data_IF_973261184962
#
_entry.id   IF_973261184962
#
_cell.length_a   1.000
_cell.length_b   1.000
_cell.length_c   1.000
_cell.angle_alpha   90.00
_cell.angle_beta   90.00
_cell.angle_gamma   90.00
#
_symmetry.space_group_name_H-M   'P 1'
#
loop_
_entity.id
_entity.type
_entity.pdbx_description
1 polymer ?
#
# COMPACT_ATOMS: atom_id res chain seq x y z
N UNK A 1 -3.05 10.51 12.11
CA UNK A 1 -1.85 11.31 12.32
C UNK A 1 -1.28 11.88 10.50
N UNK A 2 -0.99 11.16 9.87
CA UNK A 2 -0.25 11.80 8.40
C UNK A 2 -1.06 12.68 7.37
N UNK A 3 -2.40 12.41 7.78
CA UNK A 3 -3.34 13.38 7.34
C UNK A 3 -3.25 14.41 7.69
N UNK A 4 -3.68 14.56 9.20
CA UNK A 4 -3.42 15.85 10.02
C UNK A 4 -1.93 16.26 9.99
N UNK A 5 -0.94 15.79 9.66
CA UNK A 5 0.31 16.43 9.63
C UNK A 5 0.35 17.22 8.35
N UNK A 6 0.24 16.35 7.17
CA UNK A 6 0.14 16.72 5.66
C UNK A 6 -0.81 18.02 5.88
N UNK A 7 -2.17 18.41 6.24
CA UNK A 7 -3.16 19.28 6.28
C UNK A 7 -2.12 20.61 7.19
N UNK A 8 -1.75 20.27 7.90
CA UNK A 8 -0.84 21.63 9.29
C UNK A 8 0.20 21.90 8.17
N UNK A 9 1.09 21.48 7.76
CA UNK A 9 2.27 21.63 6.42
C UNK A 9 1.73 22.34 5.66
N UNK A 10 1.05 21.83 4.65
CA UNK A 10 0.80 22.04 3.70
C UNK A 10 -0.10 23.52 2.85
N UNK A 11 -1.24 23.35 4.07
CA UNK A 11 -2.49 24.01 4.09
C UNK A 11 -2.24 24.85 5.51
N UNK A 12 -1.86 25.13 6.50
CA UNK A 12 -1.89 25.87 7.58
C UNK A 12 0.02 26.43 7.32
N UNK A 13 0.74 26.15 7.13
CA UNK A 13 2.36 26.28 6.98
C UNK A 13 2.72 26.78 8.49
N UNK A 14 2.29 25.19 9.19
CA UNK A 14 2.94 25.28 10.63
C UNK A 14 4.28 24.31 10.33
N UNK A 15 5.63 24.46 11.04
CA UNK A 15 6.53 23.70 10.96
C UNK A 15 6.91 22.52 10.91
N UNK A 16 6.87 21.99 9.92
CA UNK A 16 6.87 20.81 9.46
C UNK A 16 7.89 19.32 9.92
N UNK A 17 8.70 19.85 11.27
CA UNK A 17 9.56 18.91 11.31
C UNK A 17 8.88 18.93 13.02
N UNK A 18 8.23 19.76 13.42
CA UNK A 18 7.29 19.68 14.67
C UNK A 18 5.97 18.93 14.21
N UNK A 19 5.27 19.29 13.22
CA UNK A 19 4.03 17.92 13.02
C UNK A 19 4.32 16.59 12.66
N UNK A 20 5.87 16.62 12.42
CA UNK A 20 6.01 15.21 12.00
C UNK A 20 6.57 14.38 13.09
N UNK A 21 7.08 15.28 14.15
CA UNK A 21 7.54 14.55 15.37
C UNK A 21 7.18 13.75 15.88
N UNK A 22 6.17 13.45 16.33
CA UNK A 22 5.05 12.22 16.67
C UNK A 22 5.23 10.99 16.21
N UNK A 23 5.28 11.43 14.64
CA UNK A 23 4.97 10.44 13.42
C UNK A 23 6.34 9.11 13.33
N UNK A 24 7.77 10.39 13.59
CA UNK A 24 8.64 9.69 13.69
C UNK A 24 9.40 9.26 14.76
N UNK A 25 9.13 9.39 16.51
CA UNK A 25 8.46 8.97 17.52
C UNK A 25 8.11 7.32 17.55
N UNK A 26 6.35 7.68 16.86
CA UNK A 26 5.67 6.45 16.40
C UNK A 26 6.95 5.16 15.83
N UNK A 27 7.16 5.39 14.63
CA UNK A 27 8.21 4.72 14.03
C UNK A 27 9.46 4.09 14.18
N UNK A 28 10.22 4.90 15.17
CA UNK A 28 11.81 5.15 16.06
C UNK A 28 11.18 3.66 17.10
N UNK A 29 10.16 4.25 17.81
CA UNK A 29 9.42 3.12 18.44
C UNK A 29 9.52 1.79 18.33
N UNK A 30 8.93 1.20 17.28
CA UNK A 30 8.66 0.53 16.47
C UNK A 30 9.92 -0.10 16.37
N UNK A 31 11.02 0.48 15.89
CA UNK A 31 11.81 -0.52 15.35
C UNK A 31 13.36 -0.10 16.49
N UNK A 32 13.19 0.14 17.55
CA UNK A 32 13.82 -0.23 19.19
C UNK A 32 13.07 -1.58 19.99
N UNK A 33 11.49 -1.32 19.79
CA UNK A 33 11.08 -2.80 20.20
C UNK A 33 11.34 -3.50 19.46
N UNK A 34 11.61 -3.55 18.35
CA UNK A 34 12.27 -4.44 17.48
C UNK A 34 13.58 -5.19 17.15
N UNK A 35 14.38 -4.16 18.07
CA UNK A 35 15.61 -4.78 18.17
C UNK A 35 16.70 -3.96 16.73
N UNK A 36 15.84 -3.22 16.06
CA UNK A 36 16.65 -2.93 14.56
C UNK A 36 17.37 -1.93 15.04
N UNK A 37 18.56 -2.05 13.73
CA UNK A 37 19.73 -1.31 13.63
C UNK A 37 18.85 0.12 12.19
N UNK A 38 18.03 -0.01 12.07
CA UNK A 38 17.08 0.14 10.68
C UNK A 38 17.08 2.16 11.30
N UNK A 39 17.73 2.73 10.24
CA UNK A 39 17.39 4.34 10.67
C UNK A 39 16.25 4.76 9.51
N UNK A 40 15.03 5.47 9.79
CA UNK A 40 14.26 5.96 8.56
C UNK A 40 14.56 7.98 8.55
N UNK A 41 15.81 8.40 9.19
CA UNK A 41 16.16 9.93 8.88
C UNK A 41 15.58 10.26 7.36
N UNK A 42 16.39 9.75 6.32
CA UNK A 42 16.39 9.95 5.34
C UNK A 42 14.74 9.89 4.50
N UNK A 43 14.19 9.11 5.29
CA UNK A 43 12.45 9.00 4.51
C UNK A 43 11.82 10.03 5.19
N UNK A 44 12.12 10.16 6.19
CA UNK A 44 12.01 11.15 7.24
C UNK A 44 12.24 12.83 6.48
N UNK A 45 12.79 13.22 6.62
CA UNK A 45 13.38 14.51 5.54
C UNK A 45 12.60 14.38 4.31
N UNK A 46 12.63 13.05 3.22
CA UNK A 46 12.02 13.05 1.79
C UNK A 46 10.59 13.34 1.90
N UNK A 47 10.03 12.60 3.27
CA UNK A 47 8.48 12.96 3.81
C UNK A 47 7.84 14.09 3.94
N UNK A 48 9.03 14.87 4.84
CA UNK A 48 8.56 16.58 5.12
C UNK A 48 8.71 17.37 4.11
N UNK A 49 9.54 17.01 3.02
CA UNK A 49 9.55 18.02 2.08
C UNK A 49 8.82 17.73 0.92
N UNK A 50 8.25 16.31 0.89
CA UNK A 50 7.27 16.61 0.05
C UNK A 50 6.06 16.86 0.34
N UNK A 51 5.51 16.95 1.76
CA UNK A 51 4.51 17.77 2.80
C UNK A 51 4.46 19.29 2.11
N UNK A 52 5.84 19.44 2.39
CA UNK A 52 6.38 21.32 1.87
C UNK A 52 5.66 21.67 0.54
N UNK A 53 6.29 20.82 -0.34
CA UNK A 53 5.87 20.67 -2.01
C UNK A 53 4.34 20.93 -2.12
N UNK A 54 3.71 20.13 -0.99
CA UNK A 54 1.95 20.31 -1.53
C UNK A 54 2.07 18.64 -2.36
N UNK A 55 2.30 17.74 -2.39
CA UNK A 55 2.04 16.51 -2.94
C UNK A 55 1.28 15.62 -2.85
N UNK A 56 0.34 16.54 -2.03
CA UNK A 56 -0.84 15.70 -2.14
C UNK A 56 -1.21 14.42 -1.33
N UNK A 57 -3.03 14.66 -1.07
CA UNK A 57 -3.36 13.44 0.42
C UNK A 57 -3.18 11.93 0.38
N UNK A 58 -2.77 11.50 -1.40
CA UNK A 58 -2.92 10.10 -1.74
C UNK A 58 -0.94 10.16 -1.43
N UNK A 59 -0.65 10.86 -1.56
CA UNK A 59 1.20 11.06 -0.81
C UNK A 59 1.21 10.58 0.38
N UNK A 60 0.38 11.45 1.31
CA UNK A 60 0.16 10.74 2.88
C UNK A 60 -0.45 10.23 3.04
N UNK A 61 -1.81 9.54 2.80
CA UNK A 61 -1.95 8.25 2.86
C UNK A 61 -0.82 7.36 2.82
N UNK A 62 0.00 7.48 2.01
CA UNK A 62 1.05 6.07 1.39
C UNK A 62 1.65 5.74 2.28
N UNK A 63 2.38 7.00 2.84
CA UNK A 63 3.55 6.81 4.07
C UNK A 63 3.66 5.79 5.46
N UNK A 64 2.32 5.68 5.67
CA UNK A 64 2.24 5.26 6.53
C UNK A 64 2.45 3.64 6.52
N UNK A 65 2.01 2.97 5.57
CA UNK A 65 2.50 1.66 4.85
C UNK A 65 3.64 1.67 3.78
N UNK A 66 3.90 2.51 3.68
CA UNK A 66 5.54 2.82 2.83
C UNK A 66 6.46 2.85 4.12
N UNK A 67 6.71 3.22 5.40
CA UNK A 67 7.43 3.22 6.33
C UNK A 67 7.18 2.06 7.60
N UNK A 68 5.74 1.62 6.63
CA UNK A 68 6.02 0.04 7.96
C UNK A 68 6.57 -1.01 6.83
N UNK A 69 6.12 -0.86 5.56
CA UNK A 69 6.91 -1.76 4.38
C UNK A 69 8.45 -2.12 4.54
N UNK A 70 8.88 -1.03 5.05
CA UNK A 70 10.73 -0.33 5.34
C UNK A 70 10.81 -1.44 6.05
N UNK A 71 10.34 -1.62 7.44
CA UNK A 71 10.16 -2.19 8.83
C UNK A 71 10.29 -3.22 8.57
N UNK A 72 9.15 -3.79 8.36
CA UNK A 72 8.78 -4.97 7.98
C UNK A 72 9.97 -6.02 6.90
N UNK A 73 10.47 -5.27 5.84
CA UNK A 73 11.06 -5.86 5.30
C UNK A 73 12.40 -6.06 5.75
N UNK A 74 12.81 -5.29 6.78
CA UNK A 74 14.02 -5.39 7.35
C UNK A 74 14.25 -6.35 8.32
N UNK A 75 13.43 -6.41 9.09
CA UNK A 75 12.58 -6.94 10.26
C UNK A 75 12.99 -8.25 9.50
N UNK A 76 12.39 -8.81 8.23
CA UNK A 76 11.78 -10.26 7.67
C UNK A 76 13.49 -10.76 7.00
N UNK A 77 14.01 -9.31 6.76
CA UNK A 77 15.60 -9.70 5.90
C UNK A 77 15.09 -10.05 4.13
N UNK A 78 14.09 -9.20 3.70
CA UNK A 78 13.50 -9.29 2.53
C UNK A 78 13.56 -7.99 2.23
N UNK A 79 13.54 -7.94 0.75
CA UNK A 79 13.63 -6.87 -0.30
C UNK A 79 12.74 -5.94 -0.24
N UNK A 80 12.52 -4.70 0.09
CA UNK A 80 11.48 -3.80 0.15
C UNK A 80 10.98 -3.27 -1.62
N UNK A 81 9.95 -3.40 -2.45
CA UNK A 81 10.08 -2.75 -3.46
C UNK A 81 8.48 -1.71 -3.01
N UNK A 82 9.11 -0.52 -3.50
CA UNK A 82 8.21 0.49 -3.41
C UNK A 82 7.07 0.55 -4.24
N UNK A 83 5.67 0.22 -3.60
CA UNK A 83 4.64 -0.15 -4.55
C UNK A 83 4.50 1.11 -6.30
N UNK A 84 4.63 2.71 -5.64
CA UNK A 84 4.61 3.38 -6.35
C UNK A 84 5.53 3.20 -7.55
N UNK A 85 6.71 2.31 -7.85
CA UNK A 85 7.41 1.89 -8.61
C UNK A 85 6.99 0.77 -9.66
N UNK A 86 6.29 0.22 -9.22
CA UNK A 86 5.79 -0.92 -9.72
C UNK A 86 4.14 -1.29 -10.07
N UNK A 87 3.62 -0.38 -9.43
CA UNK A 87 2.15 -0.35 -9.61
C UNK A 87 1.72 1.07 -9.79
N UNK A 88 0.90 1.00 -11.46
CA UNK A 88 0.88 2.15 -12.28
C UNK A 88 -0.60 2.47 -12.62
N UNK A 89 -1.28 3.69 -12.30
CA UNK A 89 -2.44 4.20 -13.03
C UNK A 89 -2.45 5.07 -14.89
N UNK A 90 -3.09 5.13 -15.33
CA UNK A 90 -3.43 5.40 -16.87
C UNK A 90 -3.60 7.19 -16.39
N UNK A 91 -3.75 7.80 -17.52
CA UNK A 91 -4.28 9.35 -17.41
C UNK A 91 -5.41 9.58 -17.13
N UNK A 92 -6.21 8.77 -17.07
CA UNK A 92 -7.78 8.95 -17.41
C UNK A 92 -8.10 7.96 -15.48
N UNK A 93 -7.09 7.58 -15.01
CA UNK A 93 -6.87 7.47 -13.15
C UNK A 93 -7.09 6.22 -13.17
N UNK A 94 -7.11 5.25 -14.38
CA UNK A 94 -7.69 3.68 -14.57
C UNK A 94 -6.18 3.14 -14.02
N UNK A 95 -6.38 1.85 -13.20
CA UNK A 95 -5.58 0.68 -12.83
C UNK A 95 -4.70 0.24 -14.66
N UNK A 96 -3.24 0.79 -14.80
CA UNK A 96 -2.50 0.52 -15.75
C UNK A 96 -1.81 -1.10 -15.49
N UNK A 97 -2.89 -2.49 -16.07
CA UNK A 97 -2.41 -3.84 -15.53
C UNK A 97 -1.42 -3.96 -15.89
N UNK A 98 -1.16 -3.62 -18.00
CA UNK A 98 -0.12 -3.81 -18.39
C UNK A 98 1.02 -3.16 -18.22
N UNK A 99 1.44 -1.98 -17.60
CA UNK A 99 2.56 -1.93 -17.58
C UNK A 99 3.23 -2.18 -15.62
N UNK A 100 1.98 -2.08 -14.89
CA UNK A 100 2.18 -2.99 -13.88
C UNK A 100 2.66 -4.94 -14.01
N UNK A 101 1.90 -5.05 -14.67
CA UNK A 101 2.36 -6.69 -14.87
C UNK A 101 3.68 -7.23 -15.23
N UNK A 102 4.22 -6.19 -16.15
CA UNK A 102 5.59 -5.96 -16.98
C UNK A 102 6.55 -5.40 -16.02
N UNK A 103 6.29 -4.81 -15.22
CA UNK A 103 7.23 -3.64 -14.22
C UNK A 103 7.35 -4.61 -12.72
N UNK A 104 6.39 -5.55 -12.11
CA UNK A 104 6.43 -6.24 -11.42
C UNK A 104 6.43 -7.50 -11.77
N UNK A 105 6.72 -8.15 -12.93
CA UNK A 105 7.40 -9.19 -13.17
C UNK A 105 8.78 -9.31 -13.63
N UNK A 106 9.17 -7.90 -14.16
CA UNK A 106 10.85 -7.78 -13.89
C UNK A 106 11.69 -7.60 -12.67
N UNK A 107 10.90 -6.91 -11.96
CA UNK A 107 11.36 -6.54 -10.77
C UNK A 107 11.17 -7.18 -9.72
N UNK A 108 10.55 -8.47 -10.01
CA UNK A 108 10.45 -9.22 -8.66
C UNK A 108 11.38 -10.77 -9.28
N UNK A 109 11.70 -10.89 -10.73
CA UNK A 109 12.36 -11.70 -10.96
C UNK A 109 13.96 -12.04 -10.54
N UNK A 110 14.33 -13.08 -9.81
CA UNK A 110 15.07 -13.30 -9.50
C UNK A 110 14.84 -13.16 -7.70
N UNK A 111 13.78 -12.51 -7.38
CA UNK A 111 14.08 -12.25 -5.73
C UNK A 111 13.37 -13.31 -4.70
N UNK A 112 13.88 -14.06 -4.02
CA UNK A 112 13.11 -15.16 -3.06
C UNK A 112 12.35 -14.35 -2.63
N UNK A 113 12.22 -13.46 -1.60
CA UNK A 113 11.08 -13.09 -0.85
C UNK A 113 11.27 -11.41 -0.98
N UNK A 114 10.29 -10.65 -1.33
CA UNK A 114 9.87 -9.15 -1.12
C UNK A 114 8.47 -8.73 -0.14
N UNK A 115 9.00 -7.24 0.27
CA UNK A 115 7.70 -6.62 1.18
C UNK A 115 7.37 -5.62 0.07
N UNK A 116 5.70 -5.71 -0.07
CA UNK A 116 5.19 -4.30 -1.14
C UNK A 116 4.20 -4.40 -0.39
N UNK A 117 4.25 -2.58 -0.08
CA UNK A 117 3.29 -2.18 0.55
C UNK A 117 1.96 -1.94 -0.16
N UNK A 118 1.05 -2.06 0.23
CA UNK A 118 -0.10 -2.33 -0.88
C UNK A 118 -0.92 -0.52 -1.04
N UNK A 119 -2.36 -0.61 -1.32
CA UNK A 119 -3.01 0.16 -1.62
C UNK A 119 -3.01 1.40 -1.97
N UNK A 120 -1.56 1.43 -2.55
CA UNK A 120 -1.00 2.49 -3.55
C UNK A 120 -0.38 2.18 -5.15
N UNK A 121 0.31 3.56 -6.02
CA UNK A 121 1.12 3.15 -6.87
C UNK A 121 1.77 4.70 -7.32
N UNK A 122 1.02 4.49 -8.53
CA UNK A 122 1.92 5.83 -9.32
C UNK A 122 1.16 6.55 -10.63
N UNK A 123 0.66 7.63 -10.67
CA UNK A 123 0.45 8.25 -12.08
C UNK A 123 1.64 8.73 -13.05
N UNK A 124 1.16 8.48 -14.19
CA UNK A 124 2.41 9.16 -15.24
C UNK A 124 3.20 9.70 -15.32
N UNK A 125 3.16 10.81 -14.37
CA UNK A 125 3.59 11.99 -13.73
C UNK A 125 4.49 11.79 -12.77
N UNK A 126 4.84 10.68 -12.03
CA UNK A 126 5.24 10.03 -11.04
C UNK A 126 4.31 10.26 -9.16
N UNK A 127 3.24 10.94 -9.82
CA UNK A 127 2.36 11.48 -8.38
C UNK A 127 1.75 10.21 -8.01
N UNK A 128 1.96 10.44 -6.39
CA UNK A 128 1.41 8.83 -5.79
C UNK A 128 -0.33 9.00 -6.13
N UNK A 129 -0.81 7.86 -6.33
CA UNK A 129 -2.52 7.77 -6.29
C UNK A 129 -2.52 6.70 -5.53
N UNK A 130 -3.73 6.99 -4.68
CA UNK A 130 -4.03 5.50 -3.78
C UNK A 130 -5.38 5.16 -4.31
N UNK A 131 -5.58 3.71 -4.29
CA UNK A 131 -6.75 2.82 -4.82
C UNK A 131 -8.10 3.37 -3.42
N UNK A 132 -9.65 3.04 -4.55
CA UNK A 132 -10.30 4.24 -3.81
C UNK A 132 -10.71 3.19 -2.46
N UNK A 133 -10.50 1.87 -2.47
CA UNK A 133 -11.29 1.27 -1.23
C UNK A 133 -10.24 -0.31 -1.51
N UNK A 134 -10.18 -0.90 -0.41
CA UNK A 134 -10.14 -2.72 -0.66
C UNK A 134 -8.88 -2.38 -1.23
N UNK A 135 -7.52 -1.24 -1.63
CA UNK A 135 -6.78 -1.26 -1.91
C UNK A 135 -5.17 -2.04 -1.79
N UNK A 136 -4.55 -2.19 -0.61
CA UNK A 136 -4.10 -3.34 -0.06
C UNK A 136 -4.44 -4.98 -0.61
N UNK A 137 -5.99 -5.49 -0.09
CA UNK A 137 -6.73 -7.02 -0.91
C UNK A 137 -5.85 -6.86 -2.66
N UNK A 138 -6.34 -5.51 -3.76
CA UNK A 138 -6.10 -5.47 -5.07
C UNK A 138 -5.10 -5.12 -5.13
N UNK A 139 -3.68 -4.72 -4.35
CA UNK A 139 -2.58 -4.92 -4.75
C UNK A 139 -2.22 -6.50 -4.61
N UNK A 140 -2.32 -6.78 -3.48
CA UNK A 140 -2.22 -8.41 -2.98
C UNK A 140 -2.77 -9.80 -4.13
N UNK A 141 -3.75 -9.33 -5.11
CA UNK A 141 -3.72 -9.86 -5.78
C UNK A 141 -3.13 -9.35 -7.09
N UNK A 142 -2.92 -7.83 -7.16
CA UNK A 142 -1.99 -7.68 -8.43
C UNK A 142 -0.79 -8.63 -8.81
N UNK A 143 0.06 -8.52 -7.46
CA UNK A 143 1.31 -9.20 -7.43
C UNK A 143 0.98 -10.59 -7.76
N UNK A 144 0.04 -10.92 -7.06
CA UNK A 144 0.20 -12.48 -7.38
C UNK A 144 -0.12 -13.17 -8.80
N UNK A 145 -1.06 -12.02 -9.41
CA UNK A 145 -1.03 -12.05 -11.06
C UNK A 145 -0.25 -11.99 -11.59
N UNK A 146 0.51 -11.07 -11.36
CA UNK A 146 2.04 -10.98 -12.11
C UNK A 146 3.12 -11.74 -11.98
N UNK A 147 3.24 -12.05 -10.99
CA UNK A 147 4.29 -13.12 -10.87
C UNK A 147 3.71 -14.57 -10.40
N UNK A 148 2.50 -14.81 -11.57
CA UNK A 148 1.73 -16.51 -11.60
C UNK A 148 1.76 -16.77 -10.65
N UNK A 149 1.59 -16.48 -9.34
CA UNK A 149 1.64 -17.31 -7.96
C UNK A 149 0.92 -18.49 -7.83
N UNK A 150 1.29 -19.73 -7.57
CA UNK A 150 0.60 -20.76 -7.29
C UNK A 150 -0.44 -20.88 -5.77
N UNK A 151 -0.19 -19.92 -4.95
CA UNK A 151 -1.10 -19.51 -4.01
C UNK A 151 -1.10 -18.32 -3.22
N UNK A 152 -1.99 -17.68 -3.03
CA UNK A 152 -2.38 -16.38 -2.71
C UNK A 152 -3.30 -16.71 -1.74
N UNK A 153 -2.68 -16.12 -0.14
CA UNK A 153 -3.33 -15.68 0.97
C UNK A 153 -3.01 -14.79 1.71
N UNK A 154 -4.94 -14.68 1.69
CA UNK A 154 -5.14 -13.15 2.49
C UNK A 154 -5.32 -13.15 3.99
N UNK A 155 -4.13 -12.62 4.78
CA UNK A 155 -4.80 -12.50 6.36
C UNK A 155 -5.09 -11.15 6.78
N UNK A 156 -6.11 -11.30 7.28
CA UNK A 156 -7.08 -10.65 7.70
C UNK A 156 -8.09 -10.64 9.47
N UNK A 157 -8.47 -9.74 10.03
CA UNK A 157 -8.93 -9.98 11.08
C UNK A 157 -10.51 -10.49 11.12
N UNK A 158 -11.13 -10.79 9.54
CA UNK A 158 -11.71 -11.28 9.50
C UNK A 158 -11.95 -12.58 9.05
N UNK A 159 -13.26 -13.77 9.58
CA UNK A 159 -12.82 -15.43 9.01
C UNK A 159 -12.75 -15.44 7.38
N UNK A 160 -12.58 -14.86 6.77
CA UNK A 160 -12.65 -14.95 5.23
C UNK A 160 -13.25 -14.17 4.45
N UNK A 161 -13.65 -14.45 3.12
CA UNK A 161 -14.38 -13.91 2.45
C UNK A 161 -15.68 -14.61 2.58
N UNK A 162 -16.76 -13.49 2.53
CA UNK A 162 -18.19 -14.08 2.74
C UNK A 162 -18.98 -13.74 1.34
N UNK A 163 -19.80 -14.96 0.63
CA UNK A 163 -20.79 -15.26 -0.60
C UNK A 163 -21.23 -14.16 -0.06
N UNK A 164 -21.66 -13.50 0.82
CA UNK A 164 -22.75 -12.43 0.87
C UNK A 164 -22.45 -11.20 1.63
N UNK A 165 -23.16 -10.07 1.54
CA UNK A 165 -22.91 -8.90 2.60
C UNK A 165 -23.35 -9.86 4.12
N UNK A 166 -23.10 -9.73 5.36
CA UNK A 166 -23.66 -10.19 6.41
C UNK A 166 -24.67 -9.43 6.85
N UNK A 167 -24.99 -7.68 6.13
CA UNK A 167 -26.26 -6.99 6.83
C UNK A 167 -27.24 -7.12 6.06
N UNK A 168 -27.26 -7.71 5.36
CA UNK A 168 -28.12 -8.60 3.71
C UNK A 168 -28.85 -9.81 4.14
N UNK A 169 -27.97 -11.12 4.17
CA UNK A 169 -28.10 -11.78 4.68
C UNK A 169 -27.23 -12.39 6.35
N UNK A 170 -28.17 -13.57 6.57
CA UNK A 170 -28.05 -13.87 7.95
C UNK A 170 -27.29 -14.93 7.97
N UNK A 171 -25.80 -15.43 8.57
CA UNK A 171 -24.82 -15.88 8.82
C UNK A 171 -24.23 -16.54 7.14
N UNK A 172 -24.11 -15.63 6.30
CA UNK A 172 -23.28 -15.86 5.45
C UNK A 172 -22.45 -16.66 5.35
N UNK A 173 -22.08 -17.68 4.10
CA UNK A 173 -21.11 -18.76 4.34
C UNK A 173 -19.85 -18.44 3.96
N UNK A 174 -18.73 -18.82 4.07
CA UNK A 174 -17.26 -17.94 4.42
C UNK A 174 -16.66 -18.75 2.89
N UNK A 175 -16.16 -18.51 2.03
CA UNK A 175 -15.69 -18.76 0.63
C UNK A 175 -14.20 -19.73 1.41
N UNK A 176 -14.41 -20.57 1.24
CA UNK A 176 -12.98 -21.89 1.40
C UNK A 176 -12.40 -22.02 0.43
N UNK A 177 -12.22 -21.48 -1.14
CA UNK A 177 -11.30 -21.44 -2.24
C UNK A 177 -11.78 -20.69 -2.92
N UNK A 178 -11.24 -19.61 -3.81
CA UNK A 178 -10.88 -19.02 -4.85
C UNK A 178 -9.80 -18.76 -5.71
N UNK A 179 -10.29 -18.57 -6.89
CA UNK A 179 -8.90 -18.35 -7.67
C UNK A 179 -8.58 -16.79 -7.63
N UNK A 180 -7.41 -16.64 -8.21
CA UNK A 180 -6.69 -15.67 -7.92
C UNK A 180 -7.11 -14.90 -9.50
N UNK A 181 -7.44 -15.08 -10.22
CA UNK A 181 -8.29 -14.70 -11.31
C UNK A 181 -9.22 -13.94 -10.82
N UNK A 182 -9.93 -14.34 -9.94
CA UNK A 182 -11.48 -14.23 -9.38
C UNK A 182 -11.21 -13.23 -8.52
N UNK A 183 -10.31 -13.01 -7.43
CA UNK A 183 -9.86 -11.88 -6.69
C UNK A 183 -9.97 -10.89 -7.17
N UNK A 184 -8.62 -11.10 -8.38
CA UNK A 184 -8.35 -9.83 -9.07
C UNK A 184 -9.75 -8.85 -9.90
N UNK A 185 -10.63 -9.91 -10.34
CA UNK A 185 -11.95 -9.28 -10.94
C UNK A 185 -12.98 -8.75 -10.06
N UNK A 186 -12.99 -9.40 -8.75
CA UNK A 186 -13.89 -8.76 -7.62
C UNK A 186 -13.11 -7.35 -7.06
N UNK A 187 -11.69 -7.64 -7.06
CA UNK A 187 -11.50 -6.23 -6.65
C UNK A 187 -11.59 -4.85 -7.55
N UNK A 188 -11.92 -4.88 -9.01
CA UNK A 188 -12.60 -4.08 -9.81
C UNK A 188 -13.73 -3.29 -9.99
N UNK A 189 -14.85 -4.98 -9.70
CA UNK A 189 -16.07 -4.40 -9.74
C UNK A 189 -16.70 -4.08 -8.56
N UNK A 190 -16.44 -4.02 -7.56
CA UNK A 190 -17.55 -3.42 -6.40
C UNK A 190 -17.48 -2.09 -6.06
N UNK A 191 -17.79 -0.91 -7.09
CA UNK A 191 -17.91 0.06 -7.06
C UNK A 191 -18.78 0.96 -8.02
N UNK A 192 -19.07 -0.19 -9.06
CA UNK A 192 -20.17 0.90 -10.07
C UNK A 192 -21.14 0.08 -10.24
N UNK A 193 -21.86 -1.42 -9.72
CA UNK A 193 -22.62 -1.49 -10.09
C UNK A 193 -24.13 -1.94 -8.56
N UNK A 194 -23.86 -0.94 -7.43
CA UNK A 194 -24.68 -0.76 -6.43
C UNK A 194 -25.24 0.17 -5.62
#
# INVERSE_FOLDING_TARGET
>A
MLYACYDAVANEGKNAYNQFAPIAERFNGIISDLGLTLSLDDEYEVIIDNFRKKAGKDYAASRGEYLNGIILANYLGYEFVDAAKVVFFRPDGKFDDTLTDTCLASVLHGLSHAVIPGFYGANPDGTVRTFSRGGSDVTGSIVAKAINAELYENWTDVNGFLIADPRIVDEPKVIESITVSYTHLRAHETREDL
#
